data_IF_086209121179
#
_entry.id   IF_086209121179
#
_cell.length_a   1.000
_cell.length_b   1.000
_cell.length_c   1.000
_cell.angle_alpha   90.00
_cell.angle_beta   90.00
_cell.angle_gamma   90.00
#
_symmetry.space_group_name_H-M   'P 1'
#
loop_
_entity.id
_entity.type
_entity.pdbx_description
1 polymer ?
#
# COMPACT_ATOMS: atom_id res chain seq x y z
N UNK A 1 -26.48 4.70 -40.16
CA UNK A 1 -25.59 4.70 -41.25
C UNK A 1 -23.84 4.45 -40.50
N UNK A 2 -23.59 3.94 -41.29
CA UNK A 2 -22.22 3.34 -41.10
C UNK A 2 -21.07 3.93 -40.10
N UNK A 3 -21.53 4.89 -39.71
CA UNK A 3 -20.30 5.88 -38.82
C UNK A 3 -20.71 5.21 -37.32
N UNK A 4 -22.26 4.80 -37.05
CA UNK A 4 -22.95 4.61 -36.02
C UNK A 4 -22.28 3.27 -35.71
N UNK A 5 -22.42 2.34 -36.82
CA UNK A 5 -21.96 0.87 -36.99
C UNK A 5 -19.96 0.79 -35.97
N UNK A 6 -19.17 2.19 -37.03
CA UNK A 6 -17.86 2.22 -36.68
C UNK A 6 -17.27 2.86 -35.54
N UNK A 7 -18.29 3.27 -34.66
CA UNK A 7 -18.04 3.87 -33.65
C UNK A 7 -18.01 2.50 -32.34
N UNK A 8 -18.93 1.89 -32.97
CA UNK A 8 -19.37 0.58 -31.62
C UNK A 8 -17.59 -0.27 -31.68
N UNK A 9 -17.16 -0.26 -32.79
CA UNK A 9 -15.59 -0.97 -33.19
C UNK A 9 -14.89 -0.16 -32.40
N UNK A 10 -14.66 1.00 -31.91
CA UNK A 10 -13.98 1.47 -31.02
C UNK A 10 -13.54 1.18 -29.36
N UNK A 11 -12.77 0.47 -29.20
CA UNK A 11 -12.57 0.23 -27.98
C UNK A 11 -12.64 1.00 -26.75
N UNK A 12 -13.30 0.65 -25.82
CA UNK A 12 -13.62 1.59 -24.51
C UNK A 12 -12.61 2.89 -24.49
N UNK A 13 -12.54 4.03 -23.88
CA UNK A 13 -11.63 4.92 -23.46
C UNK A 13 -11.75 4.28 -21.90
N UNK A 14 -9.83 4.28 -21.46
CA UNK A 14 -10.00 4.51 -20.13
C UNK A 14 -9.06 5.27 -19.74
N UNK A 15 -8.55 6.05 -18.62
CA UNK A 15 -7.50 7.12 -18.13
C UNK A 15 -6.87 6.22 -17.19
N UNK A 16 -5.53 6.26 -17.63
CA UNK A 16 -4.11 5.56 -17.41
C UNK A 16 -4.10 6.03 -15.87
N UNK A 17 -4.00 7.64 -15.45
CA UNK A 17 -4.42 8.01 -14.13
C UNK A 17 -5.11 7.54 -12.97
N UNK A 18 -6.03 6.99 -13.70
CA UNK A 18 -7.28 6.37 -12.80
C UNK A 18 -6.81 5.03 -11.71
N UNK A 19 -5.99 4.14 -13.64
CA UNK A 19 -6.08 2.76 -12.77
C UNK A 19 -4.95 2.80 -12.04
N UNK A 20 -3.43 3.89 -12.22
CA UNK A 20 -2.53 4.07 -11.27
C UNK A 20 -2.60 4.51 -9.61
N UNK A 21 -3.71 5.31 -9.38
CA UNK A 21 -4.37 5.94 -8.43
C UNK A 21 -4.81 4.40 -7.44
N UNK A 22 -5.46 4.09 -8.47
CA UNK A 22 -6.05 2.65 -7.24
C UNK A 22 -5.11 1.60 -6.91
N UNK A 23 -4.11 1.43 -7.72
CA UNK A 23 -3.02 0.63 -7.35
C UNK A 23 -2.10 1.09 -6.36
N UNK A 24 -1.86 2.43 -6.36
CA UNK A 24 -1.39 3.65 -5.29
C UNK A 24 -1.90 3.12 -3.93
N UNK A 25 -3.17 3.53 -3.90
CA UNK A 25 -3.89 2.84 -3.10
C UNK A 25 -4.44 1.55 -2.52
N UNK A 26 -4.24 0.88 -3.03
CA UNK A 26 -4.64 -0.56 -2.44
C UNK A 26 -2.93 -0.65 -1.98
N UNK A 27 -1.56 -0.53 -2.50
CA UNK A 27 -0.53 -0.35 -2.11
C UNK A 27 -0.14 0.11 -0.57
N UNK A 28 -0.53 1.82 0.07
CA UNK A 28 -0.84 2.82 0.67
C UNK A 28 -1.14 1.64 1.72
N UNK A 29 -2.79 1.18 1.72
CA UNK A 29 -3.58 0.52 2.53
C UNK A 29 -2.79 -0.77 2.78
N UNK A 30 -2.31 -1.42 1.96
CA UNK A 30 -1.48 -2.99 2.73
C UNK A 30 0.24 -2.16 3.04
N UNK A 31 0.80 -1.79 2.80
CA UNK A 31 1.49 -0.90 3.52
C UNK A 31 1.72 -0.82 5.24
N UNK A 32 0.35 0.60 5.86
CA UNK A 32 -0.33 1.09 6.69
C UNK A 32 -0.76 -0.23 7.89
N UNK A 33 -1.32 -0.98 7.02
CA UNK A 33 -2.59 -1.97 7.85
C UNK A 33 -1.56 -3.18 7.92
N UNK A 34 -0.39 -3.69 7.34
CA UNK A 34 0.53 -4.47 7.59
C UNK A 34 1.48 -4.38 8.79
N UNK A 35 1.45 -2.99 9.38
CA UNK A 35 1.98 -2.94 10.61
C UNK A 35 1.15 -3.19 11.87
N UNK A 36 -0.11 -3.70 11.62
CA UNK A 36 -1.06 -4.44 13.10
C UNK A 36 -1.39 -5.99 12.80
N UNK A 37 -1.18 -6.64 11.19
CA UNK A 37 -1.30 -7.88 10.94
C UNK A 37 -0.64 -8.01 9.69
N UNK A 38 0.30 -9.15 9.65
CA UNK A 38 1.50 -9.46 8.51
C UNK A 38 0.54 -10.09 7.43
N UNK A 39 -0.53 -10.59 7.45
CA UNK A 39 -1.31 -11.50 6.81
C UNK A 39 -1.75 -10.50 5.67
N UNK A 40 -1.91 -9.11 6.33
CA UNK A 40 -2.58 -8.29 5.03
C UNK A 40 -1.51 -8.45 3.65
N UNK A 41 -0.44 -8.41 3.67
CA UNK A 41 0.61 -8.59 2.62
C UNK A 41 -0.08 -9.76 1.41
N UNK A 42 -0.18 -10.78 2.09
CA UNK A 42 -0.86 -11.86 1.08
C UNK A 42 -2.32 -11.65 0.41
N UNK A 43 -3.11 -10.97 1.15
CA UNK A 43 -4.81 -10.50 0.74
C UNK A 43 -4.21 -9.39 -0.44
N UNK A 44 -3.13 -8.15 -0.17
CA UNK A 44 -2.26 -7.34 -1.06
C UNK A 44 -2.16 -7.63 -2.19
N UNK A 45 -1.17 -8.79 -2.00
CA UNK A 45 -0.75 -9.72 -2.94
C UNK A 45 -1.69 -10.10 -4.36
N UNK A 46 -2.50 -10.64 -3.48
CA UNK A 46 -3.63 -11.46 -4.56
C UNK A 46 -4.75 -10.35 -5.22
N UNK A 47 -4.79 -9.21 -4.34
CA UNK A 47 -5.51 -8.28 -5.47
C UNK A 47 -4.77 -7.68 -6.58
N UNK A 48 -3.43 -7.53 -6.26
CA UNK A 48 -3.08 -6.90 -7.23
C UNK A 48 -3.08 -7.80 -8.60
N UNK A 49 -2.16 -9.31 -8.22
CA UNK A 49 -2.27 -9.89 -9.11
C UNK A 49 -3.80 -9.98 -9.96
N UNK A 50 -4.96 -10.01 -9.59
CA UNK A 50 -6.01 -10.43 -10.00
C UNK A 50 -6.52 -9.08 -11.10
N UNK A 51 -5.79 -7.92 -10.32
CA UNK A 51 -5.79 -6.29 -10.88
C UNK A 51 -4.62 -6.41 -12.18
N UNK A 52 -3.75 -7.12 -12.09
CA UNK A 52 -2.41 -7.33 -13.02
C UNK A 52 -3.31 -8.56 -14.12
N UNK A 53 -3.93 -9.68 -14.09
CA UNK A 53 -4.66 -10.11 -15.29
C UNK A 53 -5.77 -9.57 -15.72
N UNK A 54 -6.72 -8.48 -15.14
CA UNK A 54 -7.59 -7.67 -15.81
C UNK A 54 -7.47 -6.86 -16.29
N UNK A 55 -6.37 -6.07 -16.04
CA UNK A 55 -5.87 -4.42 -16.80
C UNK A 55 -5.10 -5.42 -17.85
N UNK A 56 -4.34 -6.58 -17.96
CA UNK A 56 -3.50 -7.86 -19.10
C UNK A 56 -4.79 -7.55 -20.24
N UNK A 57 -5.98 -8.03 -19.69
CA UNK A 57 -6.94 -8.94 -20.57
C UNK A 57 -7.81 -7.69 -21.10
N UNK A 58 -7.99 -6.73 -20.38
CA UNK A 58 -8.58 -5.47 -21.15
C UNK A 58 -7.53 -4.97 -22.09
N UNK A 59 -6.47 -4.41 -21.75
CA UNK A 59 -5.16 -3.70 -22.92
C UNK A 59 -5.69 -4.87 -23.89
N UNK A 60 -5.81 -5.96 -24.02
CA UNK A 60 -5.84 -6.72 -25.18
C UNK A 60 -7.18 -6.53 -26.45
N UNK A 61 -8.11 -6.95 -25.22
CA UNK A 61 -9.42 -7.19 -26.04
C UNK A 61 -10.30 -6.05 -26.28
N UNK A 62 -9.98 -4.80 -25.02
CA UNK A 62 -11.59 -4.06 -25.02
C UNK A 62 -10.85 -2.46 -25.05
N UNK A 63 -9.93 -2.24 -24.86
CA UNK A 63 -9.46 -0.66 -24.53
C UNK A 63 -8.72 -0.39 -25.88
N UNK A 64 -9.04 0.66 -26.12
CA UNK A 64 -8.52 1.54 -26.98
C UNK A 64 -7.01 1.85 -26.76
N UNK A 65 -6.13 1.96 -27.92
CA UNK A 65 -4.58 2.01 -27.09
C UNK A 65 -4.55 3.88 -27.03
N UNK A 66 -3.90 3.47 -25.56
CA UNK A 66 -3.72 4.91 -24.68
C UNK A 66 -2.82 5.84 -25.29
N UNK A 67 -3.06 6.95 -24.81
CA UNK A 67 -2.13 8.09 -25.13
C UNK A 67 -0.83 8.02 -24.37
N UNK A 68 0.55 8.00 -25.15
CA UNK A 68 1.81 7.43 -24.81
C UNK A 68 1.82 8.13 -23.45
N UNK A 69 2.27 7.44 -22.81
CA UNK A 69 2.45 8.31 -21.28
C UNK A 69 3.83 7.50 -20.71
N UNK A 70 5.00 8.72 -21.20
CA UNK A 70 6.62 7.98 -20.92
C UNK A 70 6.49 7.00 -19.53
N UNK A 71 7.70 7.16 -19.61
CA UNK A 71 8.54 6.16 -18.73
C UNK A 71 8.52 7.59 -17.17
N UNK A 72 7.39 8.72 -17.00
CA UNK A 72 7.53 9.70 -15.76
C UNK A 72 6.77 9.22 -15.23
N UNK A 73 5.82 8.24 -15.07
CA UNK A 73 4.93 7.57 -14.02
C UNK A 73 5.40 6.36 -13.50
N UNK A 74 6.53 5.76 -14.21
CA UNK A 74 7.67 4.95 -13.17
C UNK A 74 8.51 5.48 -12.68
N UNK A 75 8.85 6.46 -12.33
CA UNK A 75 10.65 7.25 -12.13
C UNK A 75 9.63 8.48 -11.10
N UNK A 76 8.02 8.26 -11.00
CA UNK A 76 7.40 9.22 -9.86
C UNK A 76 7.32 8.30 -8.79
N UNK A 77 6.59 6.86 -8.95
CA UNK A 77 6.22 5.66 -7.89
C UNK A 77 7.58 5.13 -7.41
N UNK A 78 8.71 4.70 -8.22
CA UNK A 78 9.68 4.56 -7.35
C UNK A 78 10.48 5.13 -6.49
N UNK A 79 10.36 6.89 -7.01
CA UNK A 79 11.26 7.83 -6.34
C UNK A 79 10.60 8.44 -5.05
N UNK A 80 9.06 8.92 -5.71
CA UNK A 80 8.12 8.94 -4.34
C UNK A 80 7.52 7.95 -3.75
N UNK A 81 6.59 7.27 -4.47
CA UNK A 81 5.56 6.86 -3.72
C UNK A 81 6.23 5.46 -2.61
N UNK A 82 7.32 4.58 -3.26
CA UNK A 82 7.73 3.48 -2.47
C UNK A 82 8.34 3.89 -1.15
N UNK A 83 8.97 5.31 -1.47
CA UNK A 83 9.88 5.64 -0.05
C UNK A 83 8.77 6.46 1.02
N UNK A 84 7.76 6.89 0.53
CA UNK A 84 7.14 7.31 1.46
C UNK A 84 5.79 6.66 2.02
N UNK A 85 5.43 5.35 1.48
CA UNK A 85 4.92 4.44 1.91
C UNK A 85 5.62 3.49 3.09
N UNK A 86 6.84 3.36 2.58
CA UNK A 86 8.13 2.49 3.76
C UNK A 86 8.28 3.87 5.10
N UNK A 87 7.98 4.82 4.54
CA UNK A 87 8.42 6.07 5.80
C UNK A 87 7.07 5.69 6.82
N UNK A 88 5.83 5.55 5.80
CA UNK A 88 4.14 5.30 6.69
C UNK A 88 4.72 4.29 7.55
N UNK A 89 5.30 3.06 7.17
CA UNK A 89 5.12 2.00 7.71
C UNK A 89 5.77 1.78 8.59
N UNK A 90 6.92 2.33 8.75
CA UNK A 90 7.73 2.03 9.86
C UNK A 90 7.97 3.21 10.66
N UNK A 91 7.03 4.36 10.35
CA UNK A 91 6.32 5.15 11.50
C UNK A 91 5.25 4.07 12.18
N UNK A 92 3.96 4.12 11.56
CA UNK A 92 3.14 3.28 11.65
C UNK A 92 3.34 2.17 13.15
N UNK A 93 4.42 1.19 12.85
CA UNK A 93 4.89 0.12 13.19
C UNK A 93 5.54 0.53 14.46
N UNK A 94 6.46 1.36 14.72
CA UNK A 94 7.30 2.20 15.69
C UNK A 94 5.78 2.65 16.77
N UNK A 95 4.68 3.35 16.63
CA UNK A 95 3.86 3.89 17.14
C UNK A 95 2.87 2.34 17.77
N UNK A 96 2.73 1.72 17.03
CA UNK A 96 1.54 0.57 17.73
C UNK A 96 2.34 0.15 18.20
N UNK A 97 3.71 -0.28 18.18
CA UNK A 97 4.62 -1.79 18.91
C UNK A 97 5.08 -0.47 20.25
N UNK A 98 5.31 1.00 20.32
CA UNK A 98 5.62 1.48 21.57
C UNK A 98 4.56 2.30 22.21
N UNK A 99 3.34 1.87 21.80
CA UNK A 99 2.50 2.40 22.38
C UNK A 99 0.92 0.91 23.15
N UNK A 100 2.12 0.16 23.06
CA UNK A 100 1.38 -1.28 23.79
C UNK A 100 0.98 -1.14 24.88
N UNK A 101 -0.65 -0.91 25.09
CA UNK A 101 -1.54 -0.74 26.48
C UNK A 101 -0.90 -1.51 27.36
N UNK A 102 0.08 -3.35 27.02
CA UNK A 102 0.23 -4.19 28.44
C UNK A 102 2.03 -4.07 28.57
N UNK A 103 2.53 -2.80 27.94
CA UNK A 103 4.06 -2.94 28.19
C UNK A 103 4.13 -2.33 29.53
N UNK A 104 3.23 -1.37 30.46
CA UNK A 104 3.32 -1.01 31.69
C UNK A 104 2.66 -2.18 33.26
N UNK A 105 2.36 -3.52 32.51
CA UNK A 105 2.04 -4.28 33.84
C UNK A 105 2.82 -4.45 34.95
N UNK A 106 3.91 -4.17 34.98
CA UNK A 106 4.65 -3.90 36.20
C UNK A 106 5.10 -2.57 36.45
N UNK A 107 4.23 -1.85 36.93
CA UNK A 107 4.48 -0.99 37.87
C UNK A 107 4.90 -1.40 39.45
N UNK A 108 5.58 -0.89 40.41
CA UNK A 108 5.88 -1.38 41.71
C UNK A 108 4.90 -0.63 42.58
N UNK A 109 3.84 -1.32 42.65
CA UNK A 109 2.85 -0.60 43.41
C UNK A 109 3.04 -1.12 44.86
N UNK A 110 3.11 0.02 45.51
CA UNK A 110 3.75 0.11 46.71
C UNK A 110 5.43 0.90 46.88
N UNK A 111 5.38 1.41 47.76
CA UNK A 111 6.97 1.73 47.96
C UNK A 111 7.31 0.77 49.19
N UNK A 112 7.56 0.04 49.38
CA UNK A 112 7.78 -0.86 50.87
C UNK A 112 8.96 -2.02 50.51
N UNK A 113 9.72 -1.02 50.92
CA UNK A 113 11.09 -2.04 51.50
C UNK A 113 11.67 -2.95 50.53
N UNK A 114 13.11 -2.89 50.12
CA UNK A 114 14.23 -3.82 49.47
C UNK A 114 13.51 -4.16 48.65
N UNK A 115 13.99 -4.29 47.43
CA UNK A 115 15.91 -3.96 47.06
C UNK A 115 16.37 -3.45 45.83
N UNK A 116 17.37 -2.58 45.96
CA UNK A 116 18.34 -2.13 44.84
C UNK A 116 19.07 -3.48 44.26
N UNK A 117 18.57 -2.90 42.94
CA UNK A 117 18.82 -3.67 41.30
C UNK A 117 19.50 -2.43 40.59
N UNK A 118 20.70 -2.07 40.75
CA UNK A 118 21.02 -1.41 39.65
C UNK A 118 21.18 -2.12 38.32
N UNK A 119 20.71 -1.40 37.15
CA UNK A 119 20.92 -1.31 35.86
C UNK A 119 21.61 0.29 35.51
N UNK A 120 23.26 -0.27 36.03
CA UNK A 120 23.94 1.02 35.46
C UNK A 120 24.22 0.70 33.54
N UNK A 121 24.48 1.64 32.29
CA UNK A 121 24.68 1.49 31.60
C UNK A 121 25.85 0.51 30.86
N UNK A 122 25.41 -0.64 29.96
CA UNK A 122 25.96 -0.76 28.53
C UNK A 122 25.26 -1.22 27.05
#
# INVERSE_FOLDING_TARGET
TQEQMNKMFCGTYYNIGERYTDLSKVLFLVFFYSSMDSDIFFIGSAILFIQYYTDKFCLVRTWKSAPFIGTEISRYSRRYFVPTALLFMAVASSYFWAAYPFDDLCKPSHPTGGFEGVYNDV
#
